data_IF_443408873145
#
_entry.id   IF_443408873145
#
_cell.length_a   1.000
_cell.length_b   1.000
_cell.length_c   1.000
_cell.angle_alpha   90.00
_cell.angle_beta   90.00
_cell.angle_gamma   90.00
#
_symmetry.space_group_name_H-M   'P 1'
#
loop_
_entity.id
_entity.type
_entity.pdbx_description
1 polymer ?
#
# COMPACT_ATOMS: atom_id res chain seq x y z
N UNK A 1 -3.41 -85.89 -0.99
CA UNK A 1 -2.41 -85.80 0.62
C UNK A 1 -2.63 -85.18 1.35
N UNK A 2 -3.82 -85.37 2.36
CA UNK A 2 -4.11 -84.09 3.50
C UNK A 2 -2.21 -83.93 4.80
N UNK A 3 -3.01 -82.85 4.73
CA UNK A 3 -2.57 -82.55 6.69
C UNK A 3 -3.17 -81.77 7.38
N UNK A 4 -3.70 -82.21 8.71
CA UNK A 4 -4.67 -81.28 9.51
C UNK A 4 -3.24 -80.85 10.01
N UNK A 5 -2.79 -79.60 10.83
CA UNK A 5 -2.10 -79.59 11.76
C UNK A 5 -2.36 -78.63 12.30
N UNK A 6 -2.98 -78.18 14.43
CA UNK A 6 -3.20 -77.20 14.65
C UNK A 6 -2.51 -76.85 15.97
N UNK A 7 -3.27 -75.88 16.80
CA UNK A 7 -2.40 -75.46 18.35
C UNK A 7 -1.35 -73.95 18.09
N UNK A 8 -1.27 -72.98 18.84
CA UNK A 8 -2.01 -72.42 20.00
C UNK A 8 -0.81 -71.44 20.83
N UNK A 9 -1.72 -69.64 21.35
CA UNK A 9 -1.05 -69.49 22.22
C UNK A 9 -0.16 -68.54 21.97
N UNK A 10 0.69 -67.38 22.37
CA UNK A 10 0.26 -66.07 23.41
C UNK A 10 0.33 -64.49 23.27
N UNK A 11 -0.33 -64.08 23.69
CA UNK A 11 -0.07 -62.44 24.16
C UNK A 11 1.62 -62.21 24.73
N UNK A 12 2.11 -60.97 24.17
CA UNK A 12 2.75 -60.08 25.20
C UNK A 12 3.19 -58.74 24.76
N UNK A 13 2.77 -57.28 24.78
CA UNK A 13 3.27 -56.23 24.88
C UNK A 13 3.93 -55.41 24.37
N UNK A 14 4.69 -54.77 23.84
CA UNK A 14 5.65 -53.30 23.91
C UNK A 14 5.01 -52.87 23.55
N UNK A 15 4.63 -51.61 24.43
CA UNK A 15 3.91 -50.21 24.20
C UNK A 15 5.36 -49.80 24.23
N UNK A 16 4.85 -49.10 22.57
CA UNK A 16 5.74 -47.88 21.74
C UNK A 16 4.95 -46.31 22.16
N UNK A 17 5.73 -45.73 22.84
CA UNK A 17 5.16 -44.09 23.11
C UNK A 17 4.92 -43.26 21.87
N UNK A 18 3.99 -43.40 21.00
CA UNK A 18 3.92 -42.07 20.66
C UNK A 18 4.09 -40.70 20.77
N UNK A 19 4.82 -39.69 20.43
CA UNK A 19 4.93 -38.41 21.23
C UNK A 19 3.90 -37.92 19.43
N UNK A 20 2.77 -37.50 19.89
CA UNK A 20 1.56 -36.67 19.38
C UNK A 20 2.29 -35.37 19.24
N UNK A 21 2.88 -35.36 18.60
CA UNK A 21 3.45 -33.61 17.89
C UNK A 21 1.91 -32.96 17.45
N UNK A 22 1.96 -32.07 18.27
CA UNK A 22 0.65 -31.09 17.81
C UNK A 22 0.88 -30.13 17.02
N UNK A 23 1.24 -30.36 15.65
CA UNK A 23 0.98 -29.05 14.64
C UNK A 23 0.27 -28.77 15.31
N UNK A 24 -0.15 -26.96 15.58
CA UNK A 24 -1.11 -26.44 14.97
C UNK A 24 -0.62 -25.71 13.83
N UNK A 25 -1.62 -26.04 12.97
CA UNK A 25 -2.18 -25.61 11.72
C UNK A 25 -2.07 -24.30 11.43
N UNK A 26 -1.58 -23.28 11.37
CA UNK A 26 -1.34 -21.96 11.51
C UNK A 26 -2.47 -21.81 10.30
N UNK A 27 -3.43 -21.18 10.55
CA UNK A 27 -4.50 -21.25 9.32
C UNK A 27 -4.20 -20.54 8.23
N UNK A 28 -4.02 -20.44 7.26
CA UNK A 28 -3.84 -19.93 5.85
C UNK A 28 -4.57 -18.46 5.95
N UNK A 29 -3.28 -17.42 6.11
CA UNK A 29 -4.53 -15.97 5.87
C UNK A 29 -5.26 -15.69 4.45
N UNK A 30 -6.32 -15.71 4.34
CA UNK A 30 -7.13 -15.41 3.35
C UNK A 30 -6.33 -14.57 2.64
N UNK A 31 -5.81 -14.50 1.66
CA UNK A 31 -4.89 -13.53 0.46
C UNK A 31 -6.89 -13.79 0.02
N UNK A 32 -7.45 -12.44 0.24
CA UNK A 32 -7.85 -12.09 -0.98
C UNK A 32 -7.08 -11.53 -1.93
N UNK A 33 -7.72 -12.33 -3.12
CA UNK A 33 -7.57 -11.77 -4.38
C UNK A 33 -7.87 -10.29 -4.29
N UNK A 34 -7.15 -9.24 -4.37
CA UNK A 34 -7.36 -7.26 -4.47
C UNK A 34 -7.23 -7.33 -5.58
N UNK A 35 -7.87 -7.99 -6.16
CA UNK A 35 -8.45 -7.63 -8.07
C UNK A 35 -9.45 -6.30 -7.33
N UNK A 36 -8.79 -5.50 -7.95
CA UNK A 36 -9.55 -3.85 -8.36
C UNK A 36 -9.11 -2.99 -6.89
N UNK A 37 -7.79 -2.81 -6.09
CA UNK A 37 -7.18 -1.53 -5.41
C UNK A 37 -8.01 -0.03 -5.98
N UNK A 38 -7.33 -0.17 -7.34
CA UNK A 38 -7.30 1.50 -7.80
C UNK A 38 -8.50 1.52 -8.43
N UNK A 39 -9.99 0.19 -8.37
CA UNK A 39 -11.62 0.61 -8.62
C UNK A 39 -11.65 1.12 -7.21
N UNK A 40 -11.10 0.51 -6.20
CA UNK A 40 -11.65 1.12 -5.06
C UNK A 40 -11.16 2.04 -4.11
N UNK A 41 -10.12 2.65 -4.82
CA UNK A 41 -9.74 3.61 -4.49
C UNK A 41 -10.47 5.09 -4.32
N UNK A 42 -11.38 5.88 -2.88
CA UNK A 42 -11.59 6.72 -2.86
C UNK A 42 -10.55 8.29 -2.95
N UNK A 43 -10.76 8.83 -3.34
CA UNK A 43 -9.71 10.35 -3.42
C UNK A 43 -10.35 10.79 -2.27
N UNK A 44 -9.23 11.53 -1.29
CA UNK A 44 -9.64 12.45 -0.38
C UNK A 44 -9.14 13.61 -0.13
N UNK A 45 -9.22 14.42 0.42
CA UNK A 45 -8.54 15.85 0.12
C UNK A 45 -7.64 16.41 1.71
N UNK A 46 -6.60 16.05 1.25
CA UNK A 46 -5.25 17.06 2.06
C UNK A 46 -6.23 17.88 2.96
N UNK A 47 -7.00 18.62 1.74
CA UNK A 47 -7.65 20.17 2.78
C UNK A 47 -8.88 19.69 3.59
N UNK A 48 -9.17 19.08 3.68
CA UNK A 48 -10.43 18.19 4.59
C UNK A 48 -9.92 18.26 5.98
N UNK A 49 -11.08 18.91 7.02
CA UNK A 49 -10.77 19.29 8.13
C UNK A 49 -10.99 17.84 9.14
N UNK A 50 -12.20 17.24 8.36
CA UNK A 50 -12.17 15.66 8.58
C UNK A 50 -11.41 14.95 8.72
N UNK A 51 -10.40 14.90 8.05
CA UNK A 51 -9.04 14.39 7.83
C UNK A 51 -7.90 14.26 8.96
N UNK A 52 -8.43 15.85 10.22
CA UNK A 52 -7.49 15.80 10.80
C UNK A 52 -7.76 15.44 12.47
N UNK A 53 -7.21 15.30 13.57
CA UNK A 53 -7.49 15.15 14.98
C UNK A 53 -8.00 16.54 15.33
N UNK A 54 -7.63 17.50 14.79
CA UNK A 54 -8.08 19.12 15.83
C UNK A 54 -7.78 19.89 14.40
N UNK A 55 -8.19 21.12 14.70
CA UNK A 55 -7.94 22.52 13.66
C UNK A 55 -6.66 22.66 14.08
N UNK A 56 -5.87 23.00 15.14
CA UNK A 56 -4.19 22.83 15.00
C UNK A 56 -3.55 21.60 14.66
N UNK A 57 -3.88 20.51 14.14
CA UNK A 57 -3.62 19.40 13.12
C UNK A 57 -3.39 19.70 11.84
N UNK A 58 -4.69 20.37 11.50
CA UNK A 58 -5.04 21.08 10.20
C UNK A 58 -4.16 22.03 10.03
N UNK A 59 -4.22 23.19 10.40
CA UNK A 59 -3.73 24.24 10.48
C UNK A 59 -2.10 24.47 10.15
N UNK A 60 -1.84 23.63 11.09
CA UNK A 60 -0.39 23.25 10.91
C UNK A 60 0.22 21.91 9.58
N UNK A 61 -0.34 20.93 9.20
CA UNK A 61 -0.05 20.05 8.08
C UNK A 61 -0.83 19.84 6.88
N UNK A 62 -1.70 20.35 7.12
CA UNK A 62 -2.69 20.14 5.65
C UNK A 62 -2.49 20.46 4.27
N UNK A 63 -1.11 21.50 4.13
CA UNK A 63 -0.90 22.00 3.30
C UNK A 63 0.57 21.37 2.90
N UNK A 64 1.02 20.16 3.87
CA UNK A 64 2.18 19.79 3.49
C UNK A 64 1.69 18.58 3.20
N UNK A 65 0.71 17.47 3.41
CA UNK A 65 0.40 16.06 3.86
C UNK A 65 0.09 15.65 2.93
N UNK A 66 0.85 16.00 1.34
CA UNK A 66 0.08 15.08 0.00
C UNK A 66 0.55 13.68 -0.05
N UNK A 67 2.03 13.35 0.83
CA UNK A 67 2.41 12.33 0.88
C UNK A 67 1.32 11.32 2.42
N UNK A 68 1.00 11.90 2.94
CA UNK A 68 0.52 11.40 4.43
C UNK A 68 -1.11 11.01 3.61
N UNK A 69 -1.56 11.95 2.61
CA UNK A 69 -2.56 11.58 1.70
C UNK A 69 -2.61 10.35 1.09
N UNK A 70 -1.36 10.61 -0.39
CA UNK A 70 -1.88 9.77 -1.09
C UNK A 70 -1.59 8.26 -0.36
N UNK A 71 -0.63 7.89 0.78
CA UNK A 71 -0.62 6.47 1.27
C UNK A 71 -1.80 6.49 2.20
N UNK A 72 -3.06 7.44 2.50
CA UNK A 72 -4.05 7.33 2.92
C UNK A 72 -5.00 6.36 2.06
N UNK A 73 -5.06 7.53 0.97
CA UNK A 73 -5.79 6.83 -0.27
C UNK A 73 -5.40 5.42 -0.57
N UNK A 74 -3.67 4.76 -1.13
CA UNK A 74 -3.74 3.31 -0.71
C UNK A 74 -3.73 2.64 0.08
N UNK A 75 -3.56 2.42 0.63
CA UNK A 75 -3.80 1.60 2.20
C UNK A 75 -5.53 1.40 2.01
N UNK A 76 -6.23 2.51 2.61
CA UNK A 76 -7.90 2.27 2.20
C UNK A 76 -8.09 1.52 1.04
N UNK A 77 -7.82 1.74 -0.01
CA UNK A 77 -8.11 1.01 -1.06
C UNK A 77 -7.96 -0.76 -0.92
N UNK A 78 -6.95 -0.91 -0.26
CA UNK A 78 -6.72 -2.53 0.25
C UNK A 78 -7.92 -3.07 1.61
N UNK A 79 -9.58 -2.12 1.57
CA UNK A 79 -9.99 -2.37 2.74
C UNK A 79 -9.52 -1.85 4.18
N UNK A 80 -8.68 -0.97 4.74
CA UNK A 80 -8.85 -0.07 5.34
C UNK A 80 -9.61 1.19 5.58
N UNK A 81 -9.66 1.65 7.12
CA UNK A 81 -10.32 3.12 7.12
C UNK A 81 -9.41 3.89 7.60
N UNK A 82 -8.10 4.39 7.33
CA UNK A 82 -7.38 5.76 7.95
C UNK A 82 -7.65 6.63 7.60
N UNK A 83 -7.94 7.73 8.42
CA UNK A 83 -7.33 9.06 8.12
C UNK A 83 -6.45 9.39 8.17
N UNK A 84 -6.05 11.01 7.41
CA UNK A 84 -4.50 11.48 6.96
C UNK A 84 -3.74 11.51 8.05
N UNK A 85 -4.74 12.04 9.04
CA UNK A 85 -4.14 12.14 10.79
C UNK A 85 -3.04 10.91 11.00
N UNK A 86 -3.43 9.23 10.63
CA UNK A 86 -3.05 8.30 11.57
C UNK A 86 -1.86 7.94 10.40
N UNK A 87 -1.37 8.23 9.51
CA UNK A 87 -0.72 8.07 8.38
C UNK A 87 0.62 8.95 8.74
N UNK A 88 0.18 10.47 9.36
CA UNK A 88 0.73 11.75 9.40
C UNK A 88 1.91 11.63 10.41
N UNK A 89 1.09 10.96 11.54
CA UNK A 89 1.94 10.57 12.94
C UNK A 89 2.39 9.71 13.03
N UNK A 90 2.29 8.75 12.14
CA UNK A 90 3.50 7.74 12.03
C UNK A 90 4.96 8.45 11.09
N UNK A 91 4.69 9.13 10.09
CA UNK A 91 5.56 10.10 8.77
C UNK A 91 6.21 11.17 10.12
N UNK A 92 5.91 11.64 10.65
CA UNK A 92 6.42 12.73 11.81
C UNK A 92 6.77 12.37 12.58
N UNK A 93 6.38 11.06 13.41
CA UNK A 93 7.30 10.19 14.73
C UNK A 93 8.51 9.79 13.99
N UNK A 94 8.36 8.95 12.77
CA UNK A 94 10.10 8.96 12.40
C UNK A 94 10.44 9.46 11.70
N UNK A 95 10.02 10.96 11.26
CA UNK A 95 11.19 11.84 10.85
C UNK A 95 11.09 12.12 9.73
N UNK A 96 9.84 11.62 8.81
CA UNK A 96 10.00 11.56 7.34
C UNK A 96 9.13 13.27 6.62
N UNK A 97 8.29 13.77 8.14
CA UNK A 97 7.86 14.59 6.91
C UNK A 97 7.77 15.78 8.04
N UNK A 98 7.98 16.78 7.74
CA UNK A 98 7.79 18.25 8.34
C UNK A 98 6.82 19.19 8.12
N UNK A 99 6.18 20.28 8.61
CA UNK A 99 5.09 21.14 8.49
C UNK A 99 5.57 22.26 6.93
N UNK A 100 7.01 22.39 7.28
CA UNK A 100 7.58 23.19 6.24
C UNK A 100 7.47 22.61 4.81
N UNK A 101 8.12 21.11 4.69
CA UNK A 101 8.72 20.86 3.21
C UNK A 101 7.70 19.85 2.74
N UNK A 102 7.07 19.32 3.80
CA UNK A 102 6.27 17.97 3.30
C UNK A 102 6.74 16.74 3.52
N UNK A 103 6.77 15.41 2.75
CA UNK A 103 8.27 14.34 2.76
C UNK A 103 9.39 14.98 2.71
N UNK A 104 10.31 14.34 3.24
CA UNK A 104 11.67 15.11 3.33
C UNK A 104 12.29 13.98 2.44
N UNK A 105 12.19 12.87 2.21
CA UNK A 105 12.53 11.92 1.32
C UNK A 105 11.98 10.90 0.81
N UNK A 106 11.82 10.21 -0.49
CA UNK A 106 10.76 9.29 -1.01
C UNK A 106 10.88 7.55 -0.40
N UNK A 107 11.91 7.58 -0.02
CA UNK A 107 12.19 6.51 1.09
C UNK A 107 11.50 6.58 2.11
N UNK A 108 10.62 7.52 2.76
CA UNK A 108 9.45 7.87 3.51
C UNK A 108 8.38 7.05 3.29
N UNK A 109 8.41 7.05 2.11
CA UNK A 109 6.93 6.42 1.83
C UNK A 109 7.16 5.00 2.01
N UNK A 110 8.02 4.08 1.65
CA UNK A 110 8.25 3.08 2.47
C UNK A 110 8.08 2.80 3.77
N UNK A 111 9.13 3.45 4.31
CA UNK A 111 8.99 3.48 5.68
C UNK A 111 8.07 3.52 6.56
N UNK A 112 7.22 4.74 5.93
CA UNK A 112 5.69 5.07 6.97
C UNK A 112 4.95 3.54 6.51
N UNK A 113 4.69 3.25 5.10
CA UNK A 113 4.22 2.08 4.62
C UNK A 113 4.20 0.91 5.24
N UNK A 114 5.54 0.69 5.71
CA UNK A 114 6.17 -0.81 6.48
C UNK A 114 5.95 -0.90 8.22
N UNK A 115 4.76 0.68 8.32
CA UNK A 115 4.35 0.72 10.13
C UNK A 115 2.97 0.34 9.92
N UNK A 116 2.65 0.26 8.82
CA UNK A 116 1.12 -0.06 8.63
C UNK A 116 0.69 -1.76 8.17
N UNK A 117 1.83 -2.49 7.88
CA UNK A 117 1.98 -3.78 7.24
C UNK A 117 1.48 -3.87 5.99
N UNK A 118 2.06 -2.99 4.74
CA UNK A 118 2.53 -3.22 3.43
C UNK A 118 3.63 -3.42 3.64
N UNK A 119 4.22 -4.12 2.18
CA UNK A 119 5.44 -3.78 1.62
C UNK A 119 5.78 -2.86 0.57
N UNK A 120 6.96 -2.11 0.14
CA UNK A 120 6.74 -1.16 -0.94
C UNK A 120 7.60 -1.53 -1.76
N UNK A 121 7.39 -1.54 -2.93
CA UNK A 121 8.53 -1.92 -4.74
C UNK A 121 8.39 -0.29 -4.95
N UNK A 122 9.64 0.56 -4.81
CA UNK A 122 9.51 2.04 -5.00
C UNK A 122 10.72 2.08 -5.84
N UNK A 123 11.04 3.26 -6.57
CA UNK A 123 12.30 4.31 -7.35
C UNK A 123 11.80 4.69 -8.99
N UNK A 124 13.12 5.08 -9.23
CA UNK A 124 12.79 5.40 -11.02
C UNK A 124 12.64 4.71 -11.77
N UNK A 125 12.43 3.24 -11.75
CA UNK A 125 12.93 2.16 -12.96
C UNK A 125 11.74 2.43 -13.51
N UNK A 126 10.55 2.62 -13.67
CA UNK A 126 9.28 2.43 -14.14
C UNK A 126 9.34 3.29 -15.38
N UNK A 127 8.61 3.14 -16.62
CA UNK A 127 8.12 4.24 -17.83
C UNK A 127 6.82 4.18 -17.39
N UNK A 128 6.20 5.39 -17.99
CA UNK A 128 4.77 5.78 -17.97
C UNK A 128 3.72 4.64 -18.16
N UNK A 129 4.25 4.08 -19.41
CA UNK A 129 3.52 2.80 -19.99
C UNK A 129 3.42 1.69 -18.73
N UNK A 130 4.25 1.55 -17.50
CA UNK A 130 4.41 0.45 -17.19
C UNK A 130 3.48 0.61 -15.28
N UNK A 131 3.64 2.15 -15.43
CA UNK A 131 2.90 2.64 -13.95
C UNK A 131 1.80 2.81 -14.69
N UNK A 132 1.02 2.87 -15.76
CA UNK A 132 -0.63 2.89 -16.26
C UNK A 132 -0.81 1.08 -16.25
N UNK A 133 -0.14 0.62 -16.78
CA UNK A 133 -0.43 -0.82 -16.93
C UNK A 133 -0.59 -1.74 -15.71
N UNK A 134 0.35 -1.48 -14.88
CA UNK A 134 0.07 -1.67 -13.40
C UNK A 134 -1.38 -1.43 -12.54
N UNK A 135 -1.26 0.07 -12.29
CA UNK A 135 -3.09 0.70 -12.02
C UNK A 135 -3.78 0.31 -12.61
N UNK A 136 -3.77 0.20 -14.19
CA UNK A 136 -4.60 -0.59 -14.90
C UNK A 136 -4.90 -2.45 -13.66
N UNK A 137 -3.99 -3.21 -14.01
CA UNK A 137 -4.17 -4.11 -13.38
C UNK A 137 -4.78 -4.02 -11.58
N UNK A 138 -5.03 -2.97 -11.10
CA UNK A 138 -6.03 -3.00 -9.60
C UNK A 138 -4.98 -2.64 -8.49
N UNK A 139 -3.68 -1.98 -9.12
CA UNK A 139 -2.65 -1.53 -7.81
C UNK A 139 -2.53 -0.33 -8.34
N UNK A 140 -2.54 0.32 -7.41
CA UNK A 140 -2.44 1.96 -7.32
C UNK A 140 -1.72 2.40 -7.09
N UNK A 141 -0.50 3.68 -7.75
CA UNK A 141 0.80 3.94 -7.54
C UNK A 141 0.98 5.07 -7.13
N UNK A 142 1.68 4.95 -6.19
CA UNK A 142 1.98 6.65 -5.64
C UNK A 142 3.30 7.50 -6.13
N UNK A 143 2.78 8.55 -6.79
CA UNK A 143 3.93 9.39 -7.88
C UNK A 143 4.50 10.67 -7.41
N UNK A 144 5.35 10.84 -7.31
CA UNK A 144 5.77 12.49 -7.45
C UNK A 144 5.92 13.32 -8.33
N UNK A 145 5.59 14.94 -8.59
CA UNK A 145 6.07 15.55 -9.27
C UNK A 145 7.41 16.72 -8.50
N UNK A 146 8.01 16.29 -8.22
CA UNK A 146 9.63 17.41 -7.75
C UNK A 146 9.30 18.54 -8.12
N UNK A 147 9.68 19.17 -6.95
CA UNK A 147 9.68 20.89 -6.81
C UNK A 147 10.18 21.48 -8.30
N UNK A 148 11.52 21.24 -8.87
CA UNK A 148 11.69 21.49 -10.21
C UNK A 148 11.36 21.47 -11.44
N UNK A 149 10.17 20.60 -11.25
CA UNK A 149 9.21 20.64 -12.45
C UNK A 149 8.09 20.38 -12.10
N UNK A 150 7.60 20.87 -10.92
CA UNK A 150 6.36 21.27 -10.28
C UNK A 150 6.20 22.28 -8.82
N UNK A 151 5.87 23.55 -8.85
CA UNK A 151 6.33 24.23 -8.11
C UNK A 151 6.07 23.92 -6.32
N UNK A 152 6.93 23.78 -5.45
CA UNK A 152 6.26 23.50 -4.18
C UNK A 152 6.27 21.46 -3.84
N UNK A 153 6.91 21.12 -4.73
CA UNK A 153 6.67 19.47 -5.09
C UNK A 153 5.14 19.32 -5.03
N UNK A 154 5.03 17.79 -5.22
CA UNK A 154 3.46 17.01 -5.01
C UNK A 154 3.67 15.42 -4.83
N UNK A 155 2.75 14.91 -4.19
CA UNK A 155 2.48 13.52 -4.37
C UNK A 155 1.46 13.50 -4.42
N UNK A 156 0.80 12.19 -5.65
CA UNK A 156 -0.51 11.84 -5.64
C UNK A 156 -0.62 10.45 -6.35
N UNK A 157 -1.68 9.91 -6.59
CA UNK A 157 -1.41 8.46 -6.69
C UNK A 157 -2.04 8.70 -8.50
N UNK A 158 -1.45 7.45 -9.13
CA UNK A 158 -2.28 6.71 -10.43
C UNK A 158 -3.01 6.08 -9.92
N UNK A 159 -4.43 5.50 -10.82
CA UNK A 159 -5.25 4.73 -10.61
C UNK A 159 -5.78 4.53 -11.85
N UNK A 160 -5.09 4.59 -12.70
CA UNK A 160 -4.74 3.95 -14.16
C UNK A 160 -4.77 4.99 -15.25
N UNK A 161 -5.14 4.69 -16.80
CA UNK A 161 -4.68 5.76 -17.64
C UNK A 161 -5.00 4.22 -18.98
N UNK A 162 -4.83 5.17 -19.91
CA UNK A 162 -4.51 5.00 -21.25
C UNK A 162 -3.88 5.49 -22.46
N UNK A 163 -4.26 5.50 -23.67
CA UNK A 163 -3.06 6.21 -24.71
C UNK A 163 -2.96 7.38 -25.12
N UNK A 164 -3.61 8.08 -24.03
CA UNK A 164 -3.75 9.59 -24.11
C UNK A 164 -3.72 9.95 -22.72
N UNK A 165 -4.36 9.49 -21.86
CA UNK A 165 -4.82 10.63 -20.34
C UNK A 165 -4.16 9.58 -19.41
N UNK A 166 -3.53 9.94 -18.16
CA UNK A 166 -3.39 9.10 -16.93
C UNK A 166 -4.36 9.64 -15.77
N UNK A 167 -5.20 8.17 -15.23
CA UNK A 167 -6.07 8.92 -13.75
C UNK A 167 -5.23 8.90 -12.70
N UNK A 168 -5.83 9.46 -11.88
CA UNK A 168 -5.25 10.34 -10.69
C UNK A 168 -6.20 10.16 -9.51
N UNK A 169 -5.45 10.12 -8.62
CA UNK A 169 -6.20 11.01 -7.37
C UNK A 169 -5.69 11.46 -6.89
N UNK A 170 -5.92 12.80 -6.93
CA UNK A 170 -4.83 14.19 -6.42
C UNK A 170 -5.76 14.51 -5.17
N UNK A 171 -5.07 14.55 -4.39
CA UNK A 171 -5.24 15.11 -3.05
C UNK A 171 -5.31 16.81 -2.52
N UNK A 172 -4.73 17.45 -3.71
CA UNK A 172 -4.67 18.73 -3.81
C UNK A 172 -6.08 19.24 -3.84
N UNK A 173 -5.99 20.65 -3.80
CA UNK A 173 -7.18 21.74 -4.11
C UNK A 173 -7.41 22.24 -5.61
N UNK A 174 -6.23 21.40 -6.48
CA UNK A 174 -6.69 21.43 -7.88
C UNK A 174 -7.23 19.97 -7.92
N UNK A 175 -7.56 18.73 -7.56
CA UNK A 175 -8.42 17.45 -7.51
C UNK A 175 -8.43 16.94 -9.22
N UNK A 176 -7.33 16.73 -9.31
CA UNK A 176 -6.76 16.50 -10.86
C UNK A 176 -7.30 15.17 -10.88
N UNK A 177 -8.33 15.14 -11.76
CA UNK A 177 -8.64 13.44 -12.12
C UNK A 177 -7.68 12.68 -13.00
N UNK A 178 -7.29 13.78 -14.00
CA UNK A 178 -6.99 13.26 -15.06
C UNK A 178 -5.73 14.15 -15.53
N UNK A 179 -4.95 13.76 -16.34
CA UNK A 179 -3.61 14.62 -16.76
C UNK A 179 -3.81 13.92 -18.57
N UNK A 180 -3.42 14.52 -19.46
CA UNK A 180 -2.54 13.95 -20.57
C UNK A 180 -1.62 14.02 -20.47
N UNK A 181 -1.01 12.38 -20.98
CA UNK A 181 0.28 11.71 -20.79
C UNK A 181 1.63 12.57 -20.94
N UNK A 182 1.50 13.51 -22.27
CA UNK A 182 2.36 14.59 -22.05
C UNK A 182 2.87 15.84 -21.33
N UNK A 183 1.39 15.90 -20.28
CA UNK A 183 1.46 17.37 -19.61
C UNK A 183 2.36 16.34 -18.12
N UNK A 184 1.66 14.66 -18.12
CA UNK A 184 2.35 13.58 -16.64
C UNK A 184 3.77 13.92 -16.54
N UNK A 185 4.04 14.07 -17.98
CA UNK A 185 5.18 13.44 -18.20
C UNK A 185 6.33 14.95 -18.48
N UNK A 186 5.94 15.77 -18.62
CA UNK A 186 6.50 17.70 -18.34
C UNK A 186 6.89 17.23 -16.75
N UNK A 187 5.82 16.97 -15.84
CA UNK A 187 6.17 16.99 -14.12
C UNK A 187 6.76 15.87 -13.56
N UNK A 188 6.92 14.50 -14.17
CA UNK A 188 7.13 13.34 -13.75
C UNK A 188 8.45 13.18 -13.85
N UNK A 189 9.02 12.76 -12.50
CA UNK A 189 10.56 12.45 -13.30
C UNK A 189 11.24 10.73 -12.66
N UNK A 190 10.02 10.00 -12.87
CA UNK A 190 10.02 8.62 -12.45
C UNK A 190 9.82 7.87 -11.37
N UNK A 191 9.43 8.75 -10.21
CA UNK A 191 9.27 8.20 -9.23
C UNK A 191 7.86 7.34 -9.55
N UNK A 192 7.94 6.16 -8.53
CA UNK A 192 6.69 5.53 -8.13
C UNK A 192 7.04 4.88 -7.01
N UNK A 193 5.79 4.63 -6.67
CA UNK A 193 6.20 3.30 -4.96
C UNK A 193 4.35 3.04 -5.55
N UNK A 194 4.74 1.13 -5.21
CA UNK A 194 3.51 0.45 -5.40
C UNK A 194 3.64 -0.10 -3.86
N UNK A 195 2.58 0.09 -3.04
CA UNK A 195 1.94 -0.52 -1.95
C UNK A 195 1.18 -1.38 -2.01
N UNK A 196 1.58 -2.72 -1.46
CA UNK A 196 0.83 -3.86 -1.74
C UNK A 196 0.93 -4.48 0.07
N UNK A 197 -0.26 -4.78 0.77
CA UNK A 197 -0.47 -5.40 1.88
C UNK A 197 0.01 -7.06 1.96
N UNK A 198 1.38 -6.81 3.64
CA UNK A 198 2.17 -8.47 3.90
C UNK A 198 1.16 -9.89 4.03
#
# INVERSE_FOLDING_TARGET
TSLVGAIFWTNSSTSTTSSQSTSQQKSPAVQYPYIGASRALVRLSQLDPGQYNSSSEFDTWAYSACSAAAMTEVINSYGHNYRVTDILKVESQIGEITPQLGLLEEIGVQRTAARFNFQTAWGHGLSLDKVIDIANHGHPIIVSFPPDRYAGGHLLVVIGGNSDYVYLADSSSYNRRSLARAQFLNWWEGFSAILSPN
#
